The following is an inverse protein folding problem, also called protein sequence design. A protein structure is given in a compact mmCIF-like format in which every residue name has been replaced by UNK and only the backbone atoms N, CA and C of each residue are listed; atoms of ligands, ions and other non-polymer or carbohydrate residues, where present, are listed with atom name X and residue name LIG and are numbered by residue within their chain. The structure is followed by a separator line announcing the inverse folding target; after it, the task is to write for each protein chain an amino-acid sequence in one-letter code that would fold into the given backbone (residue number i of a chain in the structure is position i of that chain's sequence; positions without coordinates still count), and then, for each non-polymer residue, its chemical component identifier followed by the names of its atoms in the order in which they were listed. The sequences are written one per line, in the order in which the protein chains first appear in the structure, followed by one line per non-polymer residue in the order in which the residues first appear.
data_IF_872846333622
#
_entry.id   IF_872846333622
#
_cell.length_a   1.000
_cell.length_b   1.000
_cell.length_c   1.000
_cell.angle_alpha   90.00
_cell.angle_beta   90.00
_cell.angle_gamma   90.00
#
_symmetry.space_group_name_H-M   'P 1'
#
loop_
_entity.id
_entity.type
_entity.pdbx_description
1 polymer ?
#
# COMPACT_ATOMS: atom_id res chain seq x y z
N UNK A 1 10.68 -0.94 -10.56
CA UNK A 1 9.07 -0.48 -9.73
C UNK A 1 9.47 0.89 -9.25
N UNK A 2 8.22 2.18 -9.26
CA UNK A 2 8.65 3.19 -8.83
C UNK A 2 8.49 3.46 -7.50
N UNK A 3 9.84 3.60 -6.60
CA UNK A 3 10.18 3.45 -5.23
C UNK A 3 9.48 4.69 -4.75
N UNK A 4 8.90 6.40 -5.59
CA UNK A 4 8.44 7.19 -5.42
C UNK A 4 7.46 7.69 -5.82
N UNK A 5 6.37 7.51 -5.09
CA UNK A 5 4.90 7.71 -5.37
C UNK A 5 4.01 8.69 -4.98
N UNK A 6 3.14 9.57 -4.82
CA UNK A 6 2.09 9.50 -3.60
C UNK A 6 1.12 9.06 -2.78
N UNK A 7 1.07 8.84 -1.71
CA UNK A 7 0.56 8.35 -0.74
C UNK A 7 -1.11 8.94 -0.97
N UNK A 8 -2.39 8.39 -1.42
CA UNK A 8 -3.41 8.89 -1.16
C UNK A 8 -4.27 8.01 -0.49
N UNK A 9 -4.37 8.87 0.94
CA UNK A 9 -5.50 8.79 1.83
C UNK A 9 -7.05 9.02 1.29
N UNK A 10 -7.80 8.10 1.08
CA UNK A 10 -8.91 8.58 0.97
C UNK A 10 -10.04 8.30 2.07
N UNK A 11 -10.70 9.05 2.78
CA UNK A 11 -11.64 8.94 3.82
C UNK A 11 -12.92 9.24 3.03
N UNK A 12 -14.09 8.55 3.68
CA UNK A 12 -15.91 8.96 2.77
C UNK A 12 -16.48 7.78 3.34
N UNK A 13 -17.64 7.97 3.32
CA UNK A 13 -19.12 7.49 3.17
C UNK A 13 -19.51 6.80 1.83
N UNK A 14 -18.81 7.70 0.61
CA UNK A 14 -18.98 7.08 -0.40
C UNK A 14 -18.16 7.63 -1.64
N UNK A 15 -18.25 7.60 -3.16
CA UNK A 15 -17.77 8.37 -3.83
C UNK A 15 -17.79 9.65 -4.32
N UNK A 16 -18.98 10.36 -4.12
CA UNK A 16 -19.71 11.64 -4.37
C UNK A 16 -18.54 12.36 -3.32
N UNK A 17 -18.69 12.04 -2.26
CA UNK A 17 -18.81 13.69 -1.21
C UNK A 17 -17.27 13.69 -0.83
N UNK A 18 -16.57 12.97 -1.54
CA UNK A 18 -14.92 13.40 -1.30
C UNK A 18 -14.57 14.88 -1.16
N UNK A 19 -14.06 15.02 0.02
CA UNK A 19 -13.17 16.13 0.14
C UNK A 19 -11.44 15.93 0.38
N UNK A 20 -10.54 16.75 -0.41
CA UNK A 20 -9.14 16.68 -0.40
C UNK A 20 -8.98 17.30 1.58
N UNK A 21 -8.16 16.52 2.12
CA UNK A 21 -8.17 16.75 3.48
C UNK A 21 -6.70 17.63 3.33
N UNK A 22 -6.57 19.10 3.60
CA UNK A 22 -5.08 19.40 4.20
C UNK A 22 -4.48 19.71 5.07
N UNK A 23 -3.60 19.00 5.41
CA UNK A 23 -2.66 19.10 6.00
C UNK A 23 -1.28 19.61 6.41
N UNK A 24 -1.23 19.82 7.44
CA UNK A 24 0.16 21.34 7.30
C UNK A 24 1.50 20.55 7.33
N UNK A 25 1.07 19.32 8.08
CA UNK A 25 2.35 18.18 8.14
C UNK A 25 1.60 17.03 8.11
N UNK A 26 1.67 16.33 7.14
CA UNK A 26 1.02 15.12 6.85
C UNK A 26 1.78 13.91 7.16
N UNK A 27 3.29 14.31 7.26
CA UNK A 27 4.09 13.39 7.16
C UNK A 27 4.71 13.31 9.46
N UNK A 28 4.05 14.08 9.49
CA UNK A 28 3.68 13.72 11.26
C UNK A 28 2.26 13.38 11.93
N UNK A 29 1.77 13.94 11.16
CA UNK A 29 -0.07 13.34 11.66
C UNK A 29 0.19 11.83 11.55
N UNK A 30 0.50 11.00 10.32
CA UNK A 30 0.42 9.59 9.77
C UNK A 30 1.82 8.69 10.27
N UNK A 31 2.89 9.69 10.65
CA UNK A 31 3.89 9.32 11.07
C UNK A 31 5.05 8.45 9.52
N UNK A 32 4.73 9.03 8.44
CA UNK A 32 4.94 8.04 7.48
C UNK A 32 6.78 8.22 6.81
N UNK A 33 6.66 6.59 6.78
CA UNK A 33 8.15 6.60 6.62
C UNK A 33 8.28 5.87 5.54
N UNK A 34 9.58 5.74 4.90
CA UNK A 34 9.75 4.89 3.49
C UNK A 34 11.24 4.42 3.22
N UNK A 35 11.77 2.90 2.94
CA UNK A 35 13.12 2.78 2.47
C UNK A 35 13.57 3.58 1.47
N UNK A 36 12.83 4.50 0.45
CA UNK A 36 13.50 5.42 -0.41
C UNK A 36 12.90 6.54 -0.27
N UNK A 37 13.45 7.66 -0.21
CA UNK A 37 13.18 9.09 -0.57
C UNK A 37 13.63 9.42 -1.55
N UNK A 38 13.23 10.33 -1.87
CA UNK A 38 13.28 11.60 -2.66
C UNK A 38 15.13 11.47 -3.03
N UNK A 39 15.84 11.55 -2.35
CA UNK A 39 17.45 12.01 -2.18
C UNK A 39 17.79 10.82 -2.60
N UNK A 40 17.44 9.82 -2.45
CA UNK A 40 17.73 8.13 -2.36
C UNK A 40 17.29 7.31 -3.67
N UNK A 41 16.52 7.70 -4.17
CA UNK A 41 15.80 7.09 -5.36
C UNK A 41 16.72 7.23 -6.57
N UNK A 42 17.83 8.12 -7.03
CA UNK A 42 18.38 7.66 -7.71
C UNK A 42 19.69 6.78 -7.71
N UNK A 43 20.18 6.66 -6.50
CA UNK A 43 21.22 5.38 -5.89
C UNK A 43 19.91 4.14 -5.78
N UNK A 44 18.82 4.01 -5.56
CA UNK A 44 18.01 2.95 -5.79
C UNK A 44 17.66 2.12 -7.11
N UNK A 45 17.84 3.15 -8.05
CA UNK A 45 16.95 2.62 -9.49
C UNK A 45 18.36 2.39 -10.23
N UNK A 46 19.51 3.00 -10.00
CA UNK A 46 20.62 2.93 -10.57
C UNK A 46 21.71 1.70 -10.00
N UNK A 47 20.96 1.15 -8.93
CA UNK A 47 22.02 0.28 -8.38
C UNK A 47 22.44 -0.77 -9.50
N UNK A 48 23.41 -1.77 -9.52
CA UNK A 48 23.49 -3.00 -10.81
C UNK A 48 22.63 -3.87 -10.13
N UNK A 49 21.45 -4.83 -10.78
CA UNK A 49 20.70 -5.67 -10.71
C UNK A 49 22.25 -7.07 -10.80
N UNK A 50 22.17 -7.63 -9.76
CA UNK A 50 23.58 -8.07 -9.76
C UNK A 50 22.76 -9.57 -10.76
N UNK A 51 23.12 -9.57 -12.03
CA UNK A 51 22.75 -10.37 -13.27
C UNK A 51 23.73 -11.79 -13.72
N UNK A 52 23.08 -12.78 -13.69
CA UNK A 52 23.63 -14.19 -14.44
C UNK A 52 24.53 -14.57 -13.26
N UNK A 53 23.65 -15.72 -12.63
CA UNK A 53 23.98 -17.31 -12.56
C UNK A 53 22.72 -18.43 -12.89
N UNK A 54 23.03 -18.71 -13.71
CA UNK A 54 21.52 -19.85 -13.69
C UNK A 54 19.88 -19.90 -13.49
N UNK A 55 19.43 -19.60 -14.25
CA UNK A 55 18.00 -19.95 -14.11
C UNK A 55 18.14 -21.59 -13.78
N UNK A 56 17.30 -21.41 -12.28
CA UNK A 56 16.93 -22.42 -11.46
C UNK A 56 15.55 -22.53 -11.31
N UNK A 57 14.39 -23.27 -11.41
CA UNK A 57 13.06 -23.07 -11.13
C UNK A 57 12.66 -22.90 -9.80
N UNK A 58 12.23 -21.66 -9.53
CA UNK A 58 11.51 -21.70 -8.46
C UNK A 58 10.24 -22.81 -8.48
N UNK A 59 10.72 -23.94 -7.77
CA UNK A 59 10.25 -24.77 -7.49
C UNK A 59 9.12 -24.61 -6.48
N UNK A 60 7.75 -25.14 -6.42
CA UNK A 60 6.51 -24.78 -5.88
C UNK A 60 6.25 -25.51 -4.18
N UNK A 61 7.54 -26.07 -4.05
CA UNK A 61 7.64 -26.62 -2.65
C UNK A 61 8.36 -26.18 -1.84
N UNK A 62 8.42 -24.68 -1.41
CA UNK A 62 9.24 -23.86 -0.42
C UNK A 62 8.05 -23.08 0.54
N UNK A 63 6.69 -23.53 0.51
CA UNK A 63 5.42 -22.67 0.97
C UNK A 63 5.49 -23.10 2.48
N UNK A 64 6.19 -24.05 3.33
CA UNK A 64 6.40 -24.86 4.15
C UNK A 64 6.91 -23.88 5.12
N UNK A 65 8.32 -23.51 5.58
CA UNK A 65 9.24 -22.86 6.46
C UNK A 65 9.29 -21.13 6.22
N UNK A 66 8.38 -20.20 6.25
CA UNK A 66 8.68 -19.27 5.99
C UNK A 66 7.79 -18.25 7.12
N UNK A 67 8.39 -18.84 8.50
CA UNK A 67 7.51 -18.01 9.61
C UNK A 67 9.56 -17.25 10.26
N UNK A 68 9.05 -15.94 9.78
CA UNK A 68 9.85 -14.71 10.66
C UNK A 68 11.37 -14.82 10.10
N UNK A 69 11.58 -14.60 9.23
CA UNK A 69 13.06 -13.78 7.97
C UNK A 69 12.69 -13.85 6.82
N UNK A 70 11.93 -13.01 6.51
CA UNK A 70 12.43 -12.43 4.90
C UNK A 70 13.60 -12.64 4.13
N UNK A 71 13.85 -14.17 4.14
CA UNK A 71 15.55 -14.73 3.28
C UNK A 71 14.77 -14.74 1.15
N UNK A 72 15.17 -13.24 1.15
CA UNK A 72 15.69 -13.32 -0.66
C UNK A 72 15.60 -14.66 -1.35
N UNK A 73 14.85 -15.13 -2.07
CA UNK A 73 14.63 -15.97 -3.10
C UNK A 73 14.61 -15.80 -4.18
N UNK A 74 14.38 -14.17 -4.41
CA UNK A 74 14.08 -13.77 -5.65
C UNK A 74 14.94 -12.14 -5.38
N UNK A 75 16.21 -11.96 -6.62
CA UNK A 75 16.95 -11.18 -6.63
C UNK A 75 16.30 -9.70 -7.26
N UNK A 76 14.80 -9.31 -6.54
CA UNK A 76 14.43 -7.97 -6.78
C UNK A 76 14.59 -7.40 -5.85
N UNK A 77 14.78 -6.05 -5.91
CA UNK A 77 14.87 -5.31 -5.13
C UNK A 77 13.59 -4.64 -4.17
N UNK A 78 13.30 -4.68 -3.25
CA UNK A 78 11.82 -4.70 -2.77
C UNK A 78 12.50 -2.59 -1.99
N UNK A 79 11.23 -2.35 -1.74
CA UNK A 79 11.24 -1.16 -1.04
C UNK A 79 9.73 -1.20 -0.04
N UNK A 80 10.12 -0.35 0.77
CA UNK A 80 8.66 -0.07 2.11
C UNK A 80 8.71 1.31 2.18
N UNK A 81 6.78 1.38 2.31
CA UNK A 81 6.31 2.44 2.91
C UNK A 81 5.20 1.93 4.35
N UNK A 82 5.82 2.64 5.50
CA UNK A 82 4.80 2.52 6.49
C UNK A 82 4.39 4.37 6.71
N UNK A 83 3.54 3.87 7.45
CA UNK A 83 2.34 4.96 7.79
C UNK A 83 0.89 4.18 9.28
N UNK A 84 0.48 5.09 9.75
CA UNK A 84 -0.23 4.95 11.03
C UNK A 84 -1.24 6.24 10.35
N UNK A 85 -2.41 5.57 10.62
CA UNK A 85 -4.13 6.77 10.71
C UNK A 85 -4.47 6.39 12.03
N UNK A 86 -4.12 7.90 13.12
CA UNK A 86 -5.17 7.96 14.37
C UNK A 86 -5.87 7.58 14.49
N UNK A 87 -6.93 6.99 15.55
CA UNK A 87 -8.24 6.82 15.38
C UNK A 87 -8.64 8.50 15.83
N UNK A 88 -8.00 9.36 16.41
CA UNK A 88 -8.23 10.53 16.68
C UNK A 88 -8.72 11.28 14.90
N UNK A 89 -7.82 10.89 13.89
CA UNK A 89 -7.83 11.29 13.01
C UNK A 89 -9.20 11.16 12.63
N UNK A 90 -9.65 9.89 12.18
CA UNK A 90 -10.97 9.47 11.49
C UNK A 90 -12.06 10.27 12.05
N UNK A 91 -12.26 10.40 13.72
CA UNK A 91 -13.20 10.79 14.79
C UNK A 91 -13.26 11.75 14.83
N UNK A 92 -12.23 12.80 14.06
CA UNK A 92 -12.65 14.19 13.56
C UNK A 92 -13.23 14.57 12.78
N UNK A 93 -13.29 13.30 11.56
CA UNK A 93 -14.29 14.07 10.27
C UNK A 93 -15.39 12.98 10.54
N UNK A 94 -16.28 11.67 10.89
CA UNK A 94 -16.60 10.83 10.88
C UNK A 94 -17.40 10.73 12.55
N UNK A 95 -17.05 11.74 13.27
CA UNK A 95 -17.31 11.56 15.12
C UNK A 95 -17.13 10.48 15.78
N UNK A 96 -17.41 10.55 16.82
CA UNK A 96 -16.87 9.54 18.46
C UNK A 96 -16.80 7.94 17.43
N UNK A 97 -15.83 7.08 17.64
CA UNK A 97 -15.70 6.07 17.25
C UNK A 97 -15.37 4.93 18.39
N UNK A 98 -16.46 4.15 18.43
CA UNK A 98 -16.45 3.06 19.38
C UNK A 98 -15.99 1.64 19.39
N UNK A 99 -14.71 2.24 18.97
CA UNK A 99 -13.66 0.87 18.92
C UNK A 99 -13.35 -0.04 19.84
N UNK A 100 -13.93 -0.96 19.57
CA UNK A 100 -12.96 -2.55 20.17
C UNK A 100 -13.32 -3.49 19.74
N UNK A 101 -13.15 -4.88 20.41
CA UNK A 101 -13.06 -6.44 19.45
C UNK A 101 -14.00 -6.39 18.49
N UNK A 102 -13.72 -7.03 17.39
CA UNK A 102 -14.78 -6.89 15.92
C UNK A 102 -15.49 -5.75 15.45
N UNK A 103 -14.76 -4.63 15.97
CA UNK A 103 -15.27 -2.91 15.30
C UNK A 103 -14.53 -3.55 13.68
N UNK A 104 -15.64 -3.28 12.95
CA UNK A 104 -15.32 -2.99 11.00
C UNK A 104 -14.97 -1.66 10.48
N UNK A 105 -14.23 -1.99 9.55
CA UNK A 105 -14.09 -0.45 8.49
C UNK A 105 -14.27 -1.16 7.91
N UNK A 106 -14.75 -0.31 6.57
CA UNK A 106 -14.62 -1.03 5.23
C UNK A 106 -13.33 -0.38 4.39
N UNK A 107 -12.58 -0.82 3.57
CA UNK A 107 -11.61 -0.63 3.14
C UNK A 107 -10.65 -0.98 2.30
N UNK A 108 -9.53 -0.66 1.00
CA UNK A 108 -9.16 -1.60 0.60
C UNK A 108 -7.74 -0.93 0.09
N UNK A 109 -6.55 -1.60 -0.57
CA UNK A 109 -5.19 -0.85 -0.31
C UNK A 109 -4.94 -1.08 -1.95
N UNK A 110 -3.92 -0.07 -2.13
CA UNK A 110 -4.27 0.42 -3.87
C UNK A 110 -2.52 0.15 -4.00
N UNK A 111 -2.12 -0.22 -5.13
CA UNK A 111 -0.86 0.27 -5.70
C UNK A 111 -0.89 0.08 -7.49
N UNK A 112 -0.55 1.02 -8.08
CA UNK A 112 -0.95 1.53 -8.68
C UNK A 112 0.73 2.16 -9.59
N UNK A 113 1.07 2.34 -11.11
CA UNK A 113 1.73 2.65 -11.47
C UNK A 113 1.82 3.09 -13.30
N UNK A 114 0.68 4.05 -13.30
CA UNK A 114 0.31 4.45 -14.21
C UNK A 114 1.32 5.17 -15.62
N UNK A 115 2.15 5.86 -15.01
CA UNK A 115 3.65 6.64 -15.70
C UNK A 115 4.65 5.35 -15.73
N UNK A 116 4.42 4.52 -15.05
CA UNK A 116 5.66 3.22 -15.49
C UNK A 116 5.90 2.65 -16.73
N UNK A 117 6.98 2.42 -17.18
CA UNK A 117 7.34 1.11 -18.37
C UNK A 117 6.48 0.54 -18.36
N UNK A 118 5.96 -0.46 -17.33
CA UNK A 118 4.59 -1.37 -17.47
C UNK A 118 3.86 -0.58 -16.53
N UNK A 119 3.03 -0.04 -17.01
CA UNK A 119 1.29 0.28 -16.27
C UNK A 119 1.05 -1.34 -15.97
N UNK A 120 0.85 -0.98 -14.07
CA UNK A 120 0.23 -1.95 -13.22
C UNK A 120 -1.03 -1.45 -12.11
N UNK A 121 -1.70 -2.18 -11.90
CA UNK A 121 -2.62 -2.33 -10.89
C UNK A 121 -2.90 -2.99 -9.73
N UNK A 122 -3.18 -2.69 -8.94
CA UNK A 122 -3.04 -4.27 -8.10
C UNK A 122 -4.13 -3.48 -6.68
N UNK A 123 -4.48 -4.43 -6.12
CA UNK A 123 -5.68 -4.46 -4.97
C UNK A 123 -5.72 -5.27 -3.91
N UNK A 124 -6.04 -5.32 -2.75
CA UNK A 124 -5.94 -6.22 -1.79
C UNK A 124 -7.33 -7.23 -2.01
N UNK A 125 -8.90 -6.49 -1.88
CA UNK A 125 -9.78 -6.42 -2.35
C UNK A 125 -10.33 -6.38 -3.93
N UNK A 126 -10.51 -7.56 -4.11
CA UNK A 126 -11.12 -7.31 -6.06
C UNK A 126 -12.16 -6.79 -6.34
N UNK A 127 -11.62 -5.81 -6.74
CA UNK A 127 -12.59 -5.10 -7.77
C UNK A 127 -13.16 -6.09 -8.97
N UNK A 128 -14.20 -6.07 -9.41
CA UNK A 128 -14.80 -6.79 -10.45
C UNK A 128 -15.27 -5.97 -11.66
N UNK A 129 -14.35 -5.57 -12.18
CA UNK A 129 -15.63 -4.27 -13.00
C UNK A 129 -14.31 -4.07 -13.99
N UNK A 130 -14.74 -3.75 -15.81
CA UNK A 130 -14.25 -4.10 -17.26
C UNK A 130 -12.62 -3.57 -17.50
N UNK A 131 -12.73 -2.30 -16.58
CA UNK A 131 -11.69 -0.78 -16.39
C UNK A 131 -11.14 -0.54 -15.11
N UNK A 132 -9.79 -0.45 -15.35
CA UNK A 132 -9.08 0.25 -13.92
C UNK A 132 -10.17 1.42 -13.08
N UNK A 133 -10.79 1.12 -12.06
CA UNK A 133 -11.22 2.35 -11.08
C UNK A 133 -11.19 1.93 -9.69
N UNK A 134 -10.30 2.39 -9.34
CA UNK A 134 -10.19 2.09 -7.75
C UNK A 134 -11.78 2.72 -6.26
N UNK A 135 -11.78 3.71 -7.01
CA UNK A 135 -13.34 4.58 -6.01
C UNK A 135 -14.51 3.88 -5.73
N UNK A 136 -14.30 2.64 -5.65
CA UNK A 136 -15.77 1.70 -5.73
C UNK A 136 -15.99 1.29 -4.47
N UNK A 137 -16.24 1.81 -3.51
CA UNK A 137 -16.53 1.40 -2.22
C UNK A 137 -17.55 0.15 -2.15
N UNK A 138 -18.65 -0.57 -3.14
CA UNK A 138 -18.83 -1.64 -3.16
C UNK A 138 -18.30 -2.42 -3.05
N UNK A 139 -16.67 -2.46 -3.20
CA UNK A 139 -15.67 -3.53 -3.79
C UNK A 139 -14.82 -3.33 -2.05
N UNK A 140 -15.38 -2.36 -1.64
CA UNK A 140 -14.38 -2.20 -0.15
C UNK A 140 -14.54 -4.31 0.54
N UNK A 141 -13.61 -4.11 1.28
CA UNK A 141 -13.33 -5.62 2.00
C UNK A 141 -13.65 -5.13 3.25
N UNK A 142 -13.61 -6.21 4.64
CA UNK A 142 -13.81 -5.91 5.94
C UNK A 142 -12.39 -5.75 6.27
N UNK A 143 -11.98 -5.00 7.28
CA UNK A 143 -10.77 -4.72 8.08
C UNK A 143 -11.65 -4.98 9.71
N UNK A 144 -11.42 -6.22 9.85
CA UNK A 144 -11.82 -6.23 11.44
C UNK A 144 -10.78 -5.96 12.49
N UNK A 145 -10.73 -5.28 12.81
CA UNK A 145 -9.97 -4.95 14.58
C UNK A 145 -9.91 -5.57 15.40
N UNK A 146 -9.00 -6.02 16.73
CA UNK A 146 -8.97 -6.93 17.07
C UNK A 146 -8.61 -6.41 18.54
#
# INVERSE_FOLDING_TARGET
MNSIGTLLLGLGVDRHDRERIKLDNPFEVFGISTSVTKDTADSYNNQPSKNKGSSKNCDDTLSKSCNNSIKSCCNSKFWTVEYSIPFTFIEKYFGKLDIGPGYRLEGNFYKCGDETKYPHYGCWNPIKISSPDFHRPEFFGDLVLE
#
